data_IF_891397349925
#
_entry.id   IF_891397349925
#
_cell.length_a   1.000
_cell.length_b   1.000
_cell.length_c   1.000
_cell.angle_alpha   90.00
_cell.angle_beta   90.00
_cell.angle_gamma   90.00
#
_symmetry.space_group_name_H-M   'P 1'
#
loop_
_entity.id
_entity.type
_entity.pdbx_description
1 polymer ?
#
# COMPACT_ATOMS: atom_id res chain seq x y z
N UNK A 1 1.74 0.43 25.84
CA UNK A 1 0.44 -0.33 24.65
C UNK A 1 -0.04 0.17 24.11
N UNK A 2 0.51 0.45 22.92
CA UNK A 2 -0.02 0.92 21.95
C UNK A 2 -0.79 -0.11 20.81
N UNK A 3 -2.57 0.01 21.03
CA UNK A 3 -3.43 -0.41 20.66
C UNK A 3 -3.70 -0.09 18.88
N UNK A 4 -3.96 -0.85 18.07
CA UNK A 4 -4.06 -0.62 16.73
C UNK A 4 -5.47 -0.51 16.56
N UNK A 5 -5.88 0.91 15.66
CA UNK A 5 -7.18 1.13 15.21
C UNK A 5 -7.61 0.07 14.12
N UNK A 6 -8.47 -0.75 14.29
CA UNK A 6 -9.38 -1.61 13.37
C UNK A 6 -9.71 -0.46 12.02
N UNK A 7 -9.42 0.40 11.46
CA UNK A 7 -10.50 1.19 10.58
C UNK A 7 -10.10 1.01 9.07
N UNK A 8 -10.65 -0.15 8.53
CA UNK A 8 -10.53 -0.46 6.99
C UNK A 8 -10.56 -1.23 6.14
N UNK A 9 -10.05 -2.48 7.29
CA UNK A 9 -9.57 -3.95 7.21
C UNK A 9 -10.50 -4.48 6.37
N UNK A 10 -11.48 -4.55 5.27
CA UNK A 10 -12.04 -4.86 4.47
C UNK A 10 -12.78 -4.13 3.72
N UNK A 11 -12.41 -2.81 3.03
CA UNK A 11 -13.45 -2.57 2.33
C UNK A 11 -13.47 -2.24 0.58
N UNK A 12 -12.36 -3.45 -0.03
CA UNK A 12 -12.26 -3.74 -1.05
C UNK A 12 -12.82 -5.06 -2.10
N UNK A 13 -13.35 -5.82 -1.02
CA UNK A 13 -13.69 -7.49 -1.46
C UNK A 13 -14.62 -7.00 -2.58
N UNK A 14 -15.62 -6.09 -2.93
CA UNK A 14 -16.99 -5.90 -3.51
C UNK A 14 -17.07 -6.08 -4.94
N UNK A 15 -16.35 -5.83 -5.57
CA UNK A 15 -15.89 -5.34 -6.94
C UNK A 15 -15.73 -6.98 -7.75
N UNK A 16 -17.01 -7.26 -8.96
CA UNK A 16 -16.35 -8.73 -9.80
C UNK A 16 -14.85 -8.30 -10.50
N UNK A 17 -13.85 -9.43 -10.09
CA UNK A 17 -12.18 -9.83 -10.24
C UNK A 17 -12.24 -9.47 -12.15
N UNK A 18 -11.89 -9.19 -12.35
CA UNK A 18 -11.54 -8.91 -13.90
C UNK A 18 -9.74 -9.65 -13.88
N UNK A 19 -9.37 -10.87 -14.84
CA UNK A 19 -8.34 -11.53 -14.70
C UNK A 19 -6.99 -10.65 -13.94
N UNK A 20 -7.27 -9.44 -14.27
CA UNK A 20 -5.79 -8.51 -13.53
C UNK A 20 -5.93 -8.59 -12.30
N UNK A 21 -7.27 -8.39 -11.45
CA UNK A 21 -7.67 -8.10 -10.41
C UNK A 21 -7.30 -9.46 -9.62
N UNK A 22 -7.42 -10.90 -10.11
CA UNK A 22 -7.22 -12.30 -9.87
C UNK A 22 -5.74 -12.24 -9.48
N UNK A 23 -4.96 -11.75 -10.30
CA UNK A 23 -3.49 -11.63 -10.01
C UNK A 23 -3.30 -10.66 -9.12
N UNK A 24 -3.93 -9.71 -9.26
CA UNK A 24 -2.94 -8.62 -8.24
C UNK A 24 -3.80 -8.88 -6.19
N UNK A 25 -4.66 -9.69 -6.54
CA UNK A 25 -4.95 -9.87 -5.30
C UNK A 25 -4.00 -10.40 -4.08
N UNK A 26 -3.77 -10.79 -4.36
CA UNK A 26 -2.31 -11.59 -3.95
C UNK A 26 -1.34 -10.36 -3.04
N UNK A 27 -1.22 -9.54 -4.26
CA UNK A 27 0.04 -8.87 -3.60
C UNK A 27 -1.19 -7.86 -3.07
N UNK A 28 -1.97 -7.83 -3.23
CA UNK A 28 -2.50 -6.29 -2.51
C UNK A 28 -3.03 -6.82 -0.70
N UNK A 29 -3.48 -8.04 -0.75
CA UNK A 29 -3.45 -8.66 0.52
C UNK A 29 -1.87 -8.07 1.01
N UNK A 30 -1.18 -8.48 0.59
CA UNK A 30 0.60 -8.30 0.76
C UNK A 30 0.82 -6.67 0.82
N UNK A 31 0.36 -6.02 0.47
CA UNK A 31 0.70 -4.61 0.59
C UNK A 31 0.39 -4.15 1.68
N UNK A 32 -1.40 -4.79 1.92
CA UNK A 32 -2.45 -4.27 3.38
C UNK A 32 -1.84 -4.73 4.62
N UNK A 33 -1.10 -6.22 4.71
CA UNK A 33 -0.45 -7.13 5.80
C UNK A 33 0.82 -6.46 6.67
N UNK A 34 1.55 -4.71 5.65
CA UNK A 34 3.18 -4.95 5.45
C UNK A 34 2.71 -2.93 5.65
N UNK A 35 1.19 -2.75 5.06
CA UNK A 35 0.71 -1.44 5.90
C UNK A 35 0.51 -1.37 7.45
N UNK A 36 -0.61 -2.26 7.89
CA UNK A 36 -0.66 -2.68 8.80
C UNK A 36 0.25 -3.08 9.62
N UNK A 37 1.11 -3.42 10.06
CA UNK A 37 2.66 -3.97 10.52
C UNK A 37 3.39 -2.87 10.80
N UNK A 38 3.06 -1.52 9.34
CA UNK A 38 3.97 -0.65 9.59
C UNK A 38 2.75 0.63 10.91
N UNK A 39 1.64 0.08 11.10
CA UNK A 39 0.64 1.12 11.76
C UNK A 39 0.34 2.23 10.72
N UNK A 40 0.43 1.93 9.00
CA UNK A 40 -0.39 3.15 8.05
C UNK A 40 1.04 3.81 8.25
N UNK A 41 2.20 4.07 8.62
CA UNK A 41 3.24 4.59 8.19
C UNK A 41 3.94 4.83 6.78
N UNK A 42 3.53 3.41 6.35
CA UNK A 42 4.22 2.95 5.10
C UNK A 42 3.66 3.18 3.88
N UNK A 43 3.63 4.24 2.87
CA UNK A 43 3.40 4.64 1.77
C UNK A 43 3.81 3.39 1.10
N UNK A 44 3.59 3.77 -0.78
CA UNK A 44 3.95 3.12 -2.22
C UNK A 44 5.38 2.56 -1.98
N UNK A 45 6.10 3.74 -1.89
CA UNK A 45 7.66 3.30 -2.16
C UNK A 45 8.10 2.38 -0.84
N UNK A 46 7.45 2.37 0.29
CA UNK A 46 8.06 1.46 1.62
C UNK A 46 7.51 0.04 1.50
N UNK A 47 6.03 -0.06 0.55
CA UNK A 47 5.41 -1.12 0.90
C UNK A 47 5.70 -1.76 -0.46
N UNK A 48 6.25 -0.72 -2.07
CA UNK A 48 7.34 -1.81 -2.96
C UNK A 48 8.62 -2.72 -2.06
N UNK A 49 9.27 -1.60 -1.11
CA UNK A 49 10.60 -2.46 -0.93
C UNK A 49 10.40 -3.92 0.22
N UNK A 50 9.22 -3.52 0.44
CA UNK A 50 8.83 -4.75 1.61
C UNK A 50 8.17 -5.85 0.79
N UNK A 51 7.41 -5.61 -0.47
CA UNK A 51 6.65 -6.97 -1.07
C UNK A 51 8.37 -7.48 -2.10
N UNK A 52 8.93 -6.34 -2.10
CA UNK A 52 10.61 -7.10 -2.84
C UNK A 52 11.07 -8.12 -2.08
N UNK A 53 12.04 -7.09 -1.23
CA UNK A 53 12.81 -7.65 -0.03
C UNK A 53 12.22 -8.75 1.18
N UNK A 54 10.98 -8.82 1.80
CA UNK A 54 10.61 -9.18 2.31
C UNK A 54 9.26 -10.89 2.07
N UNK A 55 8.94 -10.89 0.76
CA UNK A 55 7.79 -11.66 -0.07
C UNK A 55 8.07 -11.76 -1.48
N UNK A 56 9.36 -11.96 -1.69
CA UNK A 56 10.03 -12.03 -3.07
C UNK A 56 8.84 -11.07 -4.21
N UNK A 57 7.96 -10.27 -3.88
CA UNK A 57 7.12 -10.16 -5.09
C UNK A 57 7.75 -8.76 -5.89
N UNK A 58 8.05 -9.29 -7.11
CA UNK A 58 8.56 -8.34 -8.08
C UNK A 58 7.09 -7.54 -8.73
N UNK A 59 6.98 -6.47 -7.79
CA UNK A 59 5.97 -5.42 -9.06
C UNK A 59 7.01 -4.35 -9.45
N UNK A 60 5.91 -3.53 -10.27
CA UNK A 60 6.42 -1.93 -10.90
C UNK A 60 6.40 -1.19 -9.42
N UNK A 61 6.63 0.33 -9.45
CA UNK A 61 6.08 0.74 -8.43
C UNK A 61 4.56 1.24 -8.90
N UNK A 62 4.23 1.42 -10.24
CA UNK A 62 2.96 2.27 -10.10
C UNK A 62 2.43 1.35 -9.93
N UNK A 63 2.31 -0.37 -9.99
CA UNK A 63 1.52 -1.51 -9.35
C UNK A 63 1.41 -1.56 -8.00
N UNK A 64 2.61 -1.20 -7.41
CA UNK A 64 2.29 -0.82 -6.08
C UNK A 64 1.52 0.18 -5.13
N UNK A 65 1.18 1.05 -6.30
CA UNK A 65 0.90 2.25 -5.71
C UNK A 65 -0.94 2.07 -6.12
N UNK A 66 -0.98 1.23 -7.53
CA UNK A 66 -2.14 0.96 -7.62
C UNK A 66 -2.74 0.00 -6.85
N UNK A 67 -2.29 -1.33 -6.14
CA UNK A 67 -2.74 -2.08 -4.96
C UNK A 67 -2.87 -1.18 -3.97
N UNK A 68 -2.21 -0.20 -3.15
CA UNK A 68 -2.36 0.62 -2.21
C UNK A 68 -3.69 1.49 -1.90
N UNK A 69 -3.66 1.93 -3.31
CA UNK A 69 -5.27 2.58 -3.97
C UNK A 69 -6.40 2.06 -4.14
N UNK A 70 -6.11 0.53 -4.57
CA UNK A 70 -7.39 -0.37 -4.30
C UNK A 70 -7.52 -0.55 -3.05
N UNK A 71 -6.35 -0.96 -2.10
CA UNK A 71 -6.99 -1.54 -0.59
C UNK A 71 -7.50 -0.01 0.10
N UNK A 72 -7.33 1.30 -0.60
CA UNK A 72 -7.88 1.78 0.73
C UNK A 72 -6.46 2.51 1.35
N UNK A 73 -5.40 2.30 0.89
CA UNK A 73 -4.24 2.65 1.83
C UNK A 73 -3.49 4.00 1.69
N UNK A 74 -3.19 4.51 2.41
CA UNK A 74 -2.56 6.28 2.23
C UNK A 74 -1.23 5.99 3.01
N UNK A 75 -0.31 5.95 2.75
CA UNK A 75 0.68 6.49 3.70
C UNK A 75 0.90 7.70 4.09
N UNK A 76 1.05 7.64 5.53
CA UNK A 76 1.22 8.95 5.80
C UNK A 76 1.70 10.45 4.77
N UNK A 77 1.08 11.47 5.01
CA UNK A 77 1.18 12.46 3.88
C UNK A 77 2.79 12.54 3.82
N UNK A 78 3.36 12.10 2.61
CA UNK A 78 5.02 12.37 2.94
C UNK A 78 5.40 13.50 3.50
N UNK A 79 6.36 14.35 3.74
CA UNK A 79 6.52 15.51 4.45
C UNK A 79 6.83 16.14 3.02
N UNK A 80 5.76 16.97 2.93
CA UNK A 80 5.85 18.34 1.30
C UNK A 80 7.04 18.64 1.48
N UNK A 81 7.79 18.71 1.15
CA UNK A 81 9.26 19.20 0.54
C UNK A 81 8.34 20.39 0.21
N UNK A 82 8.82 21.29 0.98
CA UNK A 82 8.36 22.68 0.09
C UNK A 82 8.87 22.46 -0.62
N UNK A 83 8.07 23.00 -1.55
CA UNK A 83 8.78 23.45 -3.23
C UNK A 83 9.71 24.47 -3.15
N UNK A 84 10.75 24.75 -2.17
CA UNK A 84 11.36 26.18 -2.14
C UNK A 84 11.35 27.00 -3.80
N UNK A 85 11.13 28.15 -3.62
CA UNK A 85 10.91 28.98 -5.19
C UNK A 85 12.58 28.68 -5.04
N UNK A 86 12.84 28.47 -6.58
CA UNK A 86 13.99 28.49 -7.74
C UNK A 86 14.10 30.29 -7.30
N UNK A 87 14.63 30.86 -6.86
CA UNK A 87 14.91 32.17 -6.78
C UNK A 87 16.54 32.61 -8.09
#
# INVERSE_FOLDING_TARGET
MPHVAESGYYAWRDRAPSNRMVKHAWPTEAVASIHAASRGTYGSRRAHAELGLGLSIHVTHGTAELLMQRAGLHGLPGNRQAHAPRT
#
